data_IF_035201693691
#
_entry.id   IF_035201693691
#
_cell.length_a   1.000
_cell.length_b   1.000
_cell.length_c   1.000
_cell.angle_alpha   90.00
_cell.angle_beta   90.00
_cell.angle_gamma   90.00
#
_symmetry.space_group_name_H-M   'P 1'
#
loop_
_entity.id
_entity.type
_entity.pdbx_description
1 polymer ?
#
# COMPACT_ATOMS: atom_id res chain seq x y z
N UNK A 1 10.73 8.73 16.97
CA UNK A 1 10.36 8.15 15.29
C UNK A 1 11.81 7.50 14.94
N UNK A 2 11.66 5.90 14.90
CA UNK A 2 12.36 5.27 14.12
C UNK A 2 12.51 4.93 12.53
N UNK A 3 13.16 4.11 11.76
CA UNK A 3 13.27 3.77 10.79
C UNK A 3 11.92 2.78 10.47
N UNK A 4 11.41 1.94 11.30
CA UNK A 4 10.55 0.99 11.33
C UNK A 4 9.22 1.54 11.29
N UNK A 5 8.69 3.12 12.03
CA UNK A 5 8.10 3.69 12.28
C UNK A 5 7.53 4.51 11.23
N UNK A 6 8.80 4.94 10.46
CA UNK A 6 8.11 5.99 9.20
C UNK A 6 8.25 4.55 7.77
N UNK A 7 8.59 3.78 7.81
CA UNK A 7 8.93 2.83 6.87
C UNK A 7 7.32 1.74 6.96
N UNK A 8 6.40 2.12 8.47
CA UNK A 8 5.22 1.48 8.34
C UNK A 8 3.84 1.93 7.28
N UNK A 9 3.73 2.73 6.83
CA UNK A 9 3.43 3.75 6.37
C UNK A 9 3.11 3.46 4.55
N UNK A 10 4.89 2.89 4.86
CA UNK A 10 5.03 2.14 3.19
C UNK A 10 4.79 1.00 2.96
N UNK A 11 4.88 0.24 3.78
CA UNK A 11 4.70 -0.96 4.21
C UNK A 11 3.05 -1.58 3.86
N UNK A 12 2.07 -0.66 4.51
CA UNK A 12 1.06 -0.93 4.54
C UNK A 12 0.50 -0.17 3.45
N UNK A 13 0.76 1.08 2.97
CA UNK A 13 0.51 1.46 1.35
C UNK A 13 0.45 0.19 0.03
N UNK A 14 1.54 -0.29 0.05
CA UNK A 14 2.27 -1.76 -0.48
C UNK A 14 0.83 -2.58 -0.44
N UNK A 15 1.05 -3.00 0.51
CA UNK A 15 -0.56 -4.30 0.77
C UNK A 15 -1.80 -3.93 0.17
N UNK A 16 -2.09 -2.50 0.70
CA UNK A 16 -3.27 -1.87 0.33
C UNK A 16 -3.37 -2.15 -1.33
N UNK A 17 -2.36 -1.54 -1.96
CA UNK A 17 -2.13 -1.48 -3.66
C UNK A 17 -2.20 -3.18 -4.02
N UNK A 18 -1.54 -3.56 -3.30
CA UNK A 18 -1.67 -5.43 -3.71
C UNK A 18 -2.88 -6.29 -3.35
N UNK A 19 -3.42 -5.81 -1.98
CA UNK A 19 -5.01 -6.74 -2.46
C UNK A 19 -5.74 -6.37 -2.79
N UNK A 20 -6.05 -4.78 -2.90
CA UNK A 20 -7.10 -4.13 -4.58
C UNK A 20 -6.86 -4.59 -5.99
N UNK A 21 -5.41 -5.08 -6.27
CA UNK A 21 -5.27 -5.39 -7.63
C UNK A 21 -5.59 -7.21 -7.43
N UNK A 22 -5.61 -7.89 -6.46
CA UNK A 22 -6.14 -9.22 -6.11
C UNK A 22 -7.77 -9.20 -5.89
N UNK A 23 -8.07 -8.29 -5.49
CA UNK A 23 -9.84 -8.45 -5.14
C UNK A 23 -10.79 -7.86 -6.73
N UNK A 24 -9.80 -6.87 -7.26
CA UNK A 24 -10.68 -6.58 -8.41
C UNK A 24 -10.14 -7.56 -9.86
N UNK A 25 -8.94 -8.26 -9.86
CA UNK A 25 -8.71 -9.93 -10.37
C UNK A 25 -9.80 -10.62 -10.20
N UNK A 26 -9.90 -10.83 -8.42
CA UNK A 26 -11.30 -11.94 -8.69
C UNK A 26 -12.64 -11.03 -9.25
N UNK A 27 -12.94 -10.35 -8.78
CA UNK A 27 -14.19 -9.71 -9.57
C UNK A 27 -14.41 -9.71 -11.21
N UNK A 28 -13.39 -9.25 -11.59
CA UNK A 28 -13.16 -9.90 -13.00
C UNK A 28 -13.73 -11.29 -13.89
N UNK A 29 -13.24 -11.94 -13.24
CA UNK A 29 -13.69 -14.37 -12.83
C UNK A 29 -14.87 -13.95 -12.53
N UNK A 30 -15.64 -13.03 -11.72
CA UNK A 30 -17.00 -13.02 -11.54
C UNK A 30 -17.70 -12.63 -13.20
N UNK A 31 -17.16 -12.09 -13.54
CA UNK A 31 -18.15 -11.64 -15.14
C UNK A 31 -19.13 -12.26 -15.55
N UNK A 32 -20.10 -12.08 -16.72
CA UNK A 32 -21.52 -12.69 -16.74
C UNK A 32 -20.91 -13.96 -16.81
N UNK A 33 -21.48 -15.20 -15.94
CA UNK A 33 -21.79 -16.69 -15.98
C UNK A 33 -21.95 -16.66 -17.98
N UNK A 34 -21.57 -17.25 -18.50
CA UNK A 34 -21.93 -17.95 -19.70
C UNK A 34 -23.08 -18.66 -19.60
N UNK A 35 -24.11 -18.69 -20.52
CA UNK A 35 -25.80 -18.66 -20.45
C UNK A 35 -25.94 -20.10 -19.83
N UNK A 36 -26.54 -20.12 -18.81
CA UNK A 36 -26.92 -21.11 -17.60
C UNK A 36 -27.55 -21.90 -18.89
N UNK A 37 -26.97 -23.10 -19.66
CA UNK A 37 -27.73 -24.14 -19.91
C UNK A 37 -28.58 -24.39 -18.69
N UNK A 38 -29.62 -24.20 -18.34
CA UNK A 38 -30.79 -24.20 -17.89
C UNK A 38 -31.86 -25.43 -17.76
N UNK A 39 -31.33 -26.49 -18.12
CA UNK A 39 -31.64 -27.74 -18.34
C UNK A 39 -31.05 -29.03 -17.81
N UNK A 40 -31.98 -29.28 -16.35
CA UNK A 40 -32.16 -30.19 -15.17
C UNK A 40 -30.94 -30.75 -14.21
N UNK A 41 -31.25 -31.69 -13.18
CA UNK A 41 -31.85 -31.11 -12.30
C UNK A 41 -30.69 -31.01 -11.11
N UNK A 42 -31.20 -30.41 -9.53
CA UNK A 42 -30.77 -30.18 -8.46
C UNK A 42 -29.90 -31.44 -8.03
N UNK A 43 -28.68 -31.98 -8.17
CA UNK A 43 -27.94 -32.88 -7.23
C UNK A 43 -27.52 -32.33 -5.88
N UNK A 44 -27.98 -33.13 -4.53
CA UNK A 44 -27.58 -32.15 -3.28
C UNK A 44 -26.28 -32.44 -3.18
N UNK A 45 -25.18 -31.60 -3.05
CA UNK A 45 -23.56 -31.81 -3.06
C UNK A 45 -22.71 -30.35 -4.00
N UNK A 46 -23.03 -29.99 -4.45
CA UNK A 46 -22.28 -29.00 -5.42
C UNK A 46 -22.27 -27.45 -4.86
N UNK A 47 -21.12 -27.60 -3.66
CA UNK A 47 -20.66 -26.88 -2.82
C UNK A 47 -20.72 -25.30 -4.07
N UNK A 48 -21.53 -24.28 -4.19
CA UNK A 48 -21.57 -23.28 -5.01
C UNK A 48 -20.14 -22.69 -5.23
N UNK A 49 -19.27 -22.62 -6.28
CA UNK A 49 -18.20 -22.41 -6.38
C UNK A 49 -18.44 -20.46 -6.44
N UNK A 50 -19.67 -19.86 -6.98
CA UNK A 50 -19.87 -18.52 -6.66
C UNK A 50 -19.98 -18.37 -5.36
N UNK A 51 -20.64 -19.04 -4.42
CA UNK A 51 -20.67 -18.89 -2.97
C UNK A 51 -19.40 -18.58 -2.14
N UNK A 52 -18.92 -19.37 -2.68
CA UNK A 52 -17.35 -19.68 -2.15
C UNK A 52 -16.57 -18.33 -2.53
N UNK A 53 -16.64 -18.08 -3.54
CA UNK A 53 -15.65 -16.73 -3.94
C UNK A 53 -16.31 -15.52 -3.66
N UNK A 54 -17.64 -14.94 -2.96
CA UNK A 54 -17.87 -14.33 -2.79
C UNK A 54 -17.43 -13.62 -1.32
N UNK A 55 -17.43 -15.28 -0.30
CA UNK A 55 -17.09 -15.27 0.35
C UNK A 55 -15.84 -14.76 0.49
N UNK A 56 -14.28 -15.22 -0.10
CA UNK A 56 -13.40 -14.58 -0.12
C UNK A 56 -13.49 -13.37 -0.53
N UNK A 57 -14.11 -12.73 -1.44
CA UNK A 57 -13.94 -11.09 -1.95
C UNK A 57 -14.53 -10.61 0.18
N UNK A 58 -15.65 -10.77 0.08
CA UNK A 58 -15.96 -10.02 1.25
C UNK A 58 -14.65 -10.30 2.75
N UNK A 59 -13.92 -11.25 2.64
CA UNK A 59 -12.56 -11.39 4.05
C UNK A 59 -11.76 -10.44 3.06
N UNK A 60 -11.47 -10.42 1.87
CA UNK A 60 -10.93 -9.19 1.36
C UNK A 60 -10.76 -8.19 1.38
N UNK A 61 -11.75 -7.48 1.44
CA UNK A 61 -12.26 -6.37 1.32
C UNK A 61 -12.34 -5.89 2.67
N UNK A 62 -12.79 -6.37 3.56
CA UNK A 62 -12.58 -6.30 5.29
C UNK A 62 -10.90 -6.33 5.42
N UNK A 63 -10.16 -7.21 5.32
CA UNK A 63 -8.55 -7.10 5.08
C UNK A 63 -8.29 -5.32 4.76
N UNK A 64 -8.91 -5.26 3.38
CA UNK A 64 -8.16 -3.82 2.83
C UNK A 64 -8.48 -3.05 3.99
N UNK A 65 -10.15 -2.52 4.61
CA UNK A 65 -10.50 -1.92 5.14
C UNK A 65 -9.51 -1.65 6.30
N UNK A 66 -9.32 -2.94 7.42
CA UNK A 66 -8.39 -3.17 8.49
C UNK A 66 -6.79 -2.08 7.93
N UNK A 67 -6.51 -2.64 7.14
CA UNK A 67 -4.83 -2.27 6.49
C UNK A 67 -4.98 -0.59 6.05
N UNK A 68 -6.14 0.14 5.55
CA UNK A 68 -6.45 1.72 5.49
C UNK A 68 -6.85 2.09 6.19
N UNK A 69 -7.14 1.78 7.94
CA UNK A 69 -7.70 2.24 8.90
C UNK A 69 -6.56 2.20 9.69
N UNK A 70 -5.32 1.10 9.92
CA UNK A 70 -3.89 1.12 10.46
C UNK A 70 -3.31 2.21 9.58
N UNK A 71 -3.58 2.50 8.19
CA UNK A 71 -2.44 3.91 7.58
C UNK A 71 -2.81 5.39 7.95
N UNK A 72 -4.43 5.04 8.02
CA UNK A 72 -4.98 6.28 8.83
C UNK A 72 -4.68 6.84 9.89
N UNK A 73 -4.31 5.39 10.75
CA UNK A 73 -4.04 5.42 11.97
C UNK A 73 -2.21 5.97 12.26
N UNK A 74 -1.39 5.64 11.30
CA UNK A 74 -0.22 6.21 11.64
C UNK A 74 0.49 7.07 10.85
N UNK A 75 0.08 7.21 9.31
CA UNK A 75 0.12 8.50 8.62
C UNK A 75 0.14 10.17 9.52
N UNK A 76 -0.59 10.75 10.76
CA UNK A 76 -0.29 11.93 10.79
C UNK A 76 0.89 12.26 11.40
N UNK A 77 1.76 11.07 12.77
CA UNK A 77 2.68 11.03 13.34
C UNK A 77 3.76 11.04 12.53
N UNK A 78 4.25 10.71 11.07
CA UNK A 78 4.54 10.97 10.15
C UNK A 78 5.53 11.67 9.60
N UNK A 79 3.50 12.64 9.43
CA UNK A 79 3.37 13.68 9.20
C UNK A 79 4.12 14.79 9.78
N UNK A 80 3.98 14.77 11.11
CA UNK A 80 4.30 15.59 11.94
C UNK A 80 5.81 15.39 12.60
N UNK A 81 6.36 14.95 12.33
CA UNK A 81 8.19 14.29 12.45
C UNK A 81 8.53 15.06 10.80
N UNK A 82 7.91 14.87 9.70
CA UNK A 82 8.40 15.41 8.74
C UNK A 82 8.39 17.33 8.65
N UNK A 83 7.43 17.41 9.92
CA UNK A 83 7.10 18.85 10.15
C UNK A 83 8.34 19.55 10.56
N UNK A 84 8.67 18.52 11.87
CA UNK A 84 9.61 19.05 12.80
C UNK A 84 10.79 19.02 12.05
N UNK A 85 11.45 18.15 11.06
CA UNK A 85 12.76 18.51 10.18
C UNK A 85 12.83 19.82 9.96
N UNK A 86 14.19 20.50 10.60
CA UNK A 86 14.35 21.66 10.98
C UNK A 86 14.82 21.66 8.63
N UNK A 87 15.65 21.24 8.56
CA UNK A 87 16.86 21.11 7.37
C UNK A 87 15.59 21.17 6.13
N UNK A 88 15.42 21.94 5.02
CA UNK A 88 14.17 21.71 3.96
C UNK A 88 14.61 20.91 3.09
N UNK A 89 15.47 20.25 3.01
CA UNK A 89 15.57 19.35 1.82
C UNK A 89 15.61 18.20 2.19
N UNK A 90 15.80 17.88 3.77
CA UNK A 90 15.56 16.67 4.04
C UNK A 90 14.11 16.93 4.01
N UNK A 91 13.44 17.72 4.83
CA UNK A 91 12.14 17.52 4.71
C UNK A 91 11.14 17.07 3.75
N UNK A 92 11.47 17.70 2.76
CA UNK A 92 11.22 17.39 1.11
C UNK A 92 11.37 15.43 1.06
N UNK A 93 12.64 15.57 1.17
CA UNK A 93 12.85 13.84 0.85
C UNK A 93 12.04 12.71 1.40
N UNK A 94 12.26 13.65 2.74
CA UNK A 94 11.06 12.47 3.78
C UNK A 94 9.27 12.55 3.29
N UNK A 95 9.01 13.67 3.18
CA UNK A 95 7.95 13.98 2.80
C UNK A 95 7.26 12.76 1.47
N UNK A 96 8.33 13.13 0.37
CA UNK A 96 7.97 12.55 -0.67
C UNK A 96 8.05 11.15 -0.61
N UNK A 97 9.16 10.03 0.31
CA UNK A 97 9.57 8.96 0.78
C UNK A 97 8.44 8.14 1.85
N UNK A 98 8.05 8.95 3.00
CA UNK A 98 7.49 8.33 3.71
C UNK A 98 5.66 9.31 4.30
N UNK A 99 5.44 9.81 2.96
CA UNK A 99 4.08 10.52 3.42
C UNK A 99 3.43 10.42 1.57
N UNK A 100 4.28 10.16 0.35
CA UNK A 100 4.05 10.08 -0.92
C UNK A 100 4.34 8.91 -1.43
N UNK A 101 4.67 8.09 -0.40
CA UNK A 101 5.70 6.54 -0.92
C UNK A 101 6.15 6.66 -1.94
N UNK A 102 7.24 7.25 -2.22
CA UNK A 102 7.67 7.94 -4.05
C UNK A 102 9.15 6.90 -3.37
N UNK A 103 9.36 6.30 -4.74
CA UNK A 103 10.75 5.26 -4.69
C UNK A 103 11.65 6.26 -4.60
N UNK A 104 13.16 6.22 -3.98
CA UNK A 104 14.37 6.52 -3.97
C UNK A 104 14.79 7.29 -5.55
N UNK A 105 14.48 6.47 -6.55
CA UNK A 105 14.48 7.46 -7.97
C UNK A 105 13.94 7.61 -8.38
N UNK A 106 12.52 8.20 -8.20
CA UNK A 106 11.81 8.95 -7.93
C UNK A 106 11.94 10.82 -7.12
N UNK A 107 12.69 10.18 -6.56
CA UNK A 107 13.11 11.43 -5.21
C UNK A 107 14.30 11.85 -5.98
N UNK A 108 15.31 10.80 -6.43
CA UNK A 108 16.48 11.87 -6.85
C UNK A 108 16.10 12.44 -8.38
N UNK A 109 15.22 11.90 -9.21
CA UNK A 109 14.36 12.48 -10.11
C UNK A 109 13.76 13.88 -9.60
N UNK A 110 13.03 13.67 -8.66
CA UNK A 110 12.69 14.78 -8.36
C UNK A 110 13.59 16.26 -7.88
N UNK A 111 14.64 15.54 -7.30
CA UNK A 111 15.90 16.62 -6.94
C UNK A 111 16.62 17.20 -7.76
N UNK A 112 16.87 16.43 -8.90
CA UNK A 112 17.54 16.68 -10.35
C UNK A 112 18.91 16.20 -10.40
N UNK A 113 19.58 16.08 -11.19
CA UNK A 113 21.18 16.00 -12.00
C UNK A 113 21.64 15.45 -11.00
N UNK A 114 22.16 15.95 -9.93
CA UNK A 114 22.73 15.59 -9.01
C UNK A 114 22.38 14.64 -8.25
N UNK A 115 21.16 14.01 -7.85
CA UNK A 115 21.37 13.03 -6.62
C UNK A 115 21.04 11.95 -7.60
N UNK A 116 21.70 10.73 -6.64
CA UNK A 116 21.48 9.47 -6.99
C UNK A 116 20.63 8.93 -6.04
N UNK A 117 19.67 8.05 -6.94
CA UNK A 117 18.76 7.21 -5.74
C UNK A 117 19.59 6.66 -4.43
N UNK A 118 21.25 5.96 -4.46
CA UNK A 118 21.71 5.38 -3.75
C UNK A 118 21.88 7.02 -2.75
N UNK A 119 22.06 8.07 -3.43
CA UNK A 119 22.70 9.10 -2.25
C UNK A 119 21.96 9.50 -1.34
N UNK A 120 20.39 9.34 -1.92
CA UNK A 120 19.42 10.36 -1.47
C UNK A 120 18.91 8.85 -0.18
N UNK A 121 18.95 7.97 -0.61
CA UNK A 121 18.81 7.17 0.44
C UNK A 121 19.59 6.69 1.30
N UNK A 122 21.16 7.21 1.49
CA UNK A 122 22.08 7.31 2.50
C UNK A 122 22.08 8.68 2.62
N UNK A 123 21.30 9.57 2.55
CA UNK A 123 21.28 11.48 3.57
C UNK A 123 20.27 10.96 4.08
N UNK A 124 18.81 10.68 3.88
CA UNK A 124 17.57 10.17 4.72
C UNK A 124 18.44 9.10 5.93
N UNK A 125 18.89 8.45 5.78
CA UNK A 125 19.62 7.09 7.06
C UNK A 125 20.28 7.84 7.44
N UNK A 126 21.36 8.77 7.17
CA UNK A 126 22.64 9.10 7.76
C UNK A 126 21.66 10.35 8.45
N UNK A 127 20.74 11.70 8.34
CA UNK A 127 19.89 11.73 8.86
C UNK A 127 19.45 11.50 10.42
N UNK A 128 18.36 10.13 10.31
CA UNK A 128 17.96 9.77 10.85
C UNK A 128 18.94 9.11 12.25
N UNK A 129 20.38 8.33 11.50
CA UNK A 129 21.60 8.27 12.87
C UNK A 129 21.87 9.37 13.46
N UNK A 130 21.77 10.62 12.95
CA UNK A 130 22.18 11.88 14.01
C UNK A 130 21.43 12.80 14.61
N UNK A 131 19.94 11.84 14.51
CA UNK A 131 18.96 12.65 15.89
C UNK A 131 18.44 11.62 16.17
N UNK A 132 18.62 10.55 16.03
CA UNK A 132 18.53 8.97 17.28
C UNK A 132 19.64 9.20 18.39
#
# INVERSE_FOLDING_TARGET
MTVQELSRYLTLRKQIDEDKEIYENMCQKMGPASPSLSGMPHTPGVRDKVGDLAADLADLDAGIKELEAEAERVLPAIEEFCVSISDPRMRLIFRLRFVRCRSWAEIAGTLGRYYTEAGVCKMAYNYLKKIA
#
